data_IF_574152588452
#
_entry.id   IF_574152588452
#
_cell.length_a   1.000
_cell.length_b   1.000
_cell.length_c   1.000
_cell.angle_alpha   90.00
_cell.angle_beta   90.00
_cell.angle_gamma   90.00
#
_symmetry.space_group_name_H-M   'P 1'
#
loop_
_entity.id
_entity.type
_entity.pdbx_description
1 polymer ?
#
# COMPACT_ATOMS: atom_id res chain seq x y z
N UNK A 1 3.51 2.56 -19.11
CA UNK A 1 3.00 3.54 -18.44
C UNK A 1 2.99 5.25 -19.19
N UNK A 2 2.11 5.21 -19.33
CA UNK A 2 2.21 7.13 -19.76
C UNK A 2 1.68 8.27 -18.76
N UNK A 3 2.29 9.37 -18.68
CA UNK A 3 2.13 10.17 -18.09
C UNK A 3 1.45 10.91 -18.33
N UNK A 4 0.57 11.59 -17.48
CA UNK A 4 -0.37 13.00 -17.51
C UNK A 4 0.66 14.13 -16.84
N UNK A 5 0.14 15.33 -17.24
CA UNK A 5 0.92 16.34 -16.62
C UNK A 5 0.12 16.34 -15.48
N UNK A 6 0.63 16.85 -13.36
CA UNK A 6 0.00 16.54 -12.49
C UNK A 6 -1.13 17.61 -12.23
N UNK A 7 -1.40 18.82 -13.45
CA UNK A 7 -2.56 19.48 -13.36
C UNK A 7 -3.77 18.70 -14.09
N UNK A 8 -3.58 18.21 -15.13
CA UNK A 8 -4.36 16.88 -15.84
C UNK A 8 -4.87 16.41 -15.25
N UNK A 9 -3.85 15.29 -14.05
CA UNK A 9 -4.33 14.59 -13.43
C UNK A 9 -5.50 14.88 -12.16
N UNK A 10 -4.89 15.72 -11.81
CA UNK A 10 -6.33 16.59 -10.73
C UNK A 10 -7.45 17.12 -11.26
N UNK A 11 -7.59 17.85 -12.29
CA UNK A 11 -8.14 17.66 -13.35
C UNK A 11 -9.37 16.58 -13.74
N UNK A 12 -9.03 15.47 -13.79
CA UNK A 12 -9.57 13.97 -14.29
C UNK A 12 -10.36 13.57 -12.94
N UNK A 13 -9.59 13.79 -11.81
CA UNK A 13 -9.71 13.65 -10.35
C UNK A 13 -11.20 13.96 -9.62
N UNK A 14 -11.36 15.26 -10.27
CA UNK A 14 -12.21 16.38 -9.78
C UNK A 14 -12.88 16.40 -10.52
N UNK A 15 -12.48 15.88 -11.80
CA UNK A 15 -14.29 16.22 -12.72
C UNK A 15 -14.81 14.96 -12.20
N UNK A 16 -14.20 13.78 -11.75
CA UNK A 16 -15.09 12.32 -11.17
C UNK A 16 -15.81 12.52 -10.24
N UNK A 17 -15.16 13.69 -9.07
CA UNK A 17 -15.85 13.49 -8.33
C UNK A 17 -16.79 15.16 -8.62
N UNK A 18 -16.67 15.60 -8.86
CA UNK A 18 -17.57 16.67 -8.96
C UNK A 18 -18.85 17.13 -8.88
N UNK A 19 -19.70 15.51 -9.15
CA UNK A 19 -21.17 15.30 -9.74
C UNK A 19 -21.63 15.05 -8.04
N UNK A 20 -20.57 14.38 -7.17
CA UNK A 20 -20.44 14.22 -5.53
C UNK A 20 -21.19 15.17 -4.53
N UNK A 21 -22.87 15.34 -4.17
CA UNK A 21 -23.26 16.39 -3.29
C UNK A 21 -21.70 16.10 -2.29
N UNK A 22 -21.81 17.69 -1.97
CA UNK A 22 -20.90 18.13 -1.03
C UNK A 22 -19.66 18.07 -1.41
N UNK A 23 -19.47 18.03 -2.35
CA UNK A 23 -17.74 17.71 -2.98
C UNK A 23 -16.98 19.21 -3.49
N UNK A 24 -16.10 19.52 -2.12
CA UNK A 24 -14.89 20.70 -2.84
C UNK A 24 -13.40 20.40 -2.70
N UNK A 25 -12.80 21.31 -3.15
CA UNK A 25 -11.57 20.66 -2.99
C UNK A 25 -10.67 21.96 -2.95
N UNK A 26 -9.47 21.88 -2.23
CA UNK A 26 -8.46 23.00 -2.03
C UNK A 26 -7.03 23.64 -3.34
N UNK A 27 -6.27 23.72 -3.25
CA UNK A 27 -4.89 24.24 -4.17
C UNK A 27 -3.99 23.36 -4.12
N UNK A 28 -2.98 23.06 -4.80
CA UNK A 28 -2.03 22.18 -4.05
C UNK A 28 -2.16 20.72 -4.13
N UNK A 29 -0.67 19.73 -3.75
CA UNK A 29 -0.54 18.84 -3.89
C UNK A 29 0.29 18.39 -2.79
N UNK A 30 0.06 17.59 -1.72
CA UNK A 30 -1.33 17.24 -1.39
C UNK A 30 -2.53 18.33 -1.21
N UNK A 31 -3.44 17.78 -1.30
CA UNK A 31 -4.94 18.79 -1.23
C UNK A 31 -6.09 18.74 -0.38
N UNK A 32 -6.80 19.17 -0.07
CA UNK A 32 -7.57 19.11 0.73
C UNK A 32 -9.43 19.18 -0.28
N UNK A 33 -9.93 17.71 0.57
CA UNK A 33 -10.99 17.66 -0.46
C UNK A 33 -12.20 17.39 0.62
N UNK A 34 -13.64 18.14 0.48
CA UNK A 34 -14.61 17.25 1.14
C UNK A 34 -15.60 16.11 0.49
N UNK A 35 -16.12 15.37 0.69
CA UNK A 35 -16.97 14.40 0.44
C UNK A 35 -18.06 14.12 1.66
N UNK A 36 -18.96 14.26 1.57
CA UNK A 36 -19.80 14.38 2.40
C UNK A 36 -19.74 14.72 3.19
N UNK A 37 -19.59 15.81 3.30
CA UNK A 37 -19.17 16.55 4.88
C UNK A 37 -17.72 16.36 5.38
N UNK A 38 -17.34 14.83 4.96
CA UNK A 38 -15.78 14.47 5.41
C UNK A 38 -14.47 14.97 4.47
N UNK A 39 -14.02 15.54 5.60
CA UNK A 39 -12.51 16.03 4.89
C UNK A 39 -11.23 14.76 4.76
N UNK A 40 -10.58 14.89 3.55
CA UNK A 40 -9.35 14.02 3.01
C UNK A 40 -8.55 14.82 2.59
N UNK A 41 -7.37 14.61 3.65
CA UNK A 41 -6.16 14.95 2.27
C UNK A 41 -5.78 13.90 1.71
N UNK A 42 -5.80 14.29 -0.13
CA UNK A 42 -5.47 13.85 -1.42
C UNK A 42 -4.27 13.97 -1.42
N UNK A 43 -2.98 13.20 -1.81
CA UNK A 43 -1.81 13.30 -2.64
C UNK A 43 -2.09 12.56 -4.10
N UNK A 44 -1.88 13.23 -4.87
CA UNK A 44 -2.35 12.44 -6.37
C UNK A 44 -1.20 12.23 -7.01
N UNK A 45 -0.77 11.29 -7.68
CA UNK A 45 0.33 11.32 -8.43
C UNK A 45 0.44 10.46 -9.68
N UNK A 46 0.91 10.22 -10.71
CA UNK A 46 0.96 8.98 -11.69
C UNK A 46 2.06 8.07 -11.15
N UNK A 47 1.60 6.64 -11.69
CA UNK A 47 2.38 5.70 -11.64
C UNK A 47 3.28 5.67 -12.65
N UNK A 48 4.10 5.73 -12.18
CA UNK A 48 5.71 5.34 -13.18
C UNK A 48 6.04 3.98 -12.79
N UNK A 49 7.26 3.24 -13.95
CA UNK A 49 7.88 1.73 -13.23
C UNK A 49 8.87 2.03 -12.72
N UNK A 50 9.46 0.97 -11.75
CA UNK A 50 10.38 0.90 -10.82
C UNK A 50 11.61 0.63 -11.50
N UNK A 51 11.45 0.65 -12.58
CA UNK A 51 13.00 0.51 -13.41
C UNK A 51 14.04 -1.04 -12.97
N UNK A 52 13.12 -1.68 -12.16
CA UNK A 52 13.69 -2.86 -11.89
C UNK A 52 14.32 -3.71 -13.20
N UNK A 53 15.55 -3.96 -12.99
CA UNK A 53 15.89 -4.89 -14.55
C UNK A 53 15.40 -6.37 -14.21
N UNK A 54 14.87 -6.94 -13.18
CA UNK A 54 14.55 -8.35 -12.86
C UNK A 54 12.94 -8.29 -12.86
N UNK A 55 12.54 -7.06 -12.58
CA UNK A 55 11.04 -6.59 -12.30
C UNK A 55 10.32 -5.91 -13.18
N UNK A 56 10.13 -5.76 -14.17
CA UNK A 56 9.99 -4.77 -15.01
C UNK A 56 8.26 -4.49 -14.89
N UNK A 57 7.58 -5.69 -14.09
CA UNK A 57 6.12 -5.27 -13.60
C UNK A 57 6.13 -4.33 -12.62
N UNK A 58 7.20 -4.05 -11.77
CA UNK A 58 7.07 -3.30 -10.82
C UNK A 58 7.18 -1.73 -11.20
N UNK A 59 5.77 -1.26 -10.71
CA UNK A 59 5.36 0.37 -10.89
C UNK A 59 5.34 0.94 -9.29
N UNK A 60 5.62 2.40 -9.46
CA UNK A 60 5.58 3.05 -7.94
C UNK A 60 5.15 4.49 -8.40
N UNK A 61 4.63 5.42 -6.84
CA UNK A 61 4.65 6.11 -6.56
C UNK A 61 6.00 6.63 -5.83
N UNK A 62 6.56 7.79 -6.23
CA UNK A 62 7.57 8.27 -5.29
C UNK A 62 7.27 9.63 -4.59
N UNK A 63 7.12 9.66 -3.11
CA UNK A 63 7.49 11.00 -2.52
C UNK A 63 8.06 11.73 -2.04
N UNK A 64 8.51 13.18 -2.68
CA UNK A 64 9.87 13.40 -1.67
C UNK A 64 9.75 13.49 -0.55
N UNK A 65 10.73 14.34 0.08
CA UNK A 65 10.49 14.72 1.80
C UNK A 65 10.04 16.20 1.66
N UNK A 66 9.28 16.69 2.93
CA UNK A 66 8.12 17.44 2.33
C UNK A 66 7.71 18.08 3.70
N UNK A 67 8.43 18.95 4.42
CA UNK A 67 7.58 19.42 5.64
C UNK A 67 6.17 20.31 6.07
N UNK A 68 5.48 19.78 4.11
CA UNK A 68 4.13 20.04 4.43
C UNK A 68 3.58 18.85 4.92
N UNK A 69 3.88 17.55 4.71
CA UNK A 69 3.29 16.47 5.00
C UNK A 69 3.26 16.77 6.76
N UNK A 70 4.31 17.38 7.60
CA UNK A 70 4.06 17.18 8.97
C UNK A 70 2.87 18.23 9.28
N UNK A 71 2.56 19.18 8.27
CA UNK A 71 1.60 20.52 8.75
C UNK A 71 0.26 19.29 8.69
N UNK A 72 0.23 18.01 7.68
CA UNK A 72 -0.93 17.48 7.27
C UNK A 72 -1.30 16.16 7.78
N UNK A 73 -0.15 15.66 8.86
CA UNK A 73 -0.25 14.76 10.16
C UNK A 73 -0.96 15.51 11.28
N UNK A 74 -1.15 16.91 11.42
CA UNK A 74 -1.38 17.59 12.84
C UNK A 74 -2.23 17.77 12.90
N UNK A 75 -3.30 17.77 11.49
CA UNK A 75 -4.41 18.02 11.33
C UNK A 75 -5.84 16.91 11.92
N UNK A 76 -5.24 15.60 12.40
CA UNK A 76 -5.93 15.00 12.62
C UNK A 76 -7.28 14.53 11.35
N UNK A 77 -6.80 14.49 10.18
CA UNK A 77 -7.93 14.43 8.87
C UNK A 77 -6.64 13.04 8.03
N UNK A 78 -8.15 12.32 7.46
CA UNK A 78 -7.12 11.00 6.66
C UNK A 78 -6.50 11.67 5.34
N UNK A 79 -4.78 10.81 5.41
CA UNK A 79 -4.17 11.27 4.43
C UNK A 79 -4.30 10.23 3.63
N UNK A 80 -4.40 10.23 2.03
CA UNK A 80 -4.81 9.42 1.22
C UNK A 80 -3.70 9.42 -0.12
N UNK A 81 -3.23 8.43 -0.18
CA UNK A 81 -2.46 8.72 -1.17
C UNK A 81 -2.84 7.65 -2.79
N UNK A 82 -2.87 8.38 -4.19
CA UNK A 82 -3.82 7.87 -5.00
C UNK A 82 -2.46 7.71 -6.16
N UNK A 83 -2.31 6.39 -6.49
CA UNK A 83 -1.34 6.36 -7.85
C UNK A 83 -2.26 6.11 -9.19
N UNK A 84 -1.87 6.78 -10.34
CA UNK A 84 -3.03 6.25 -11.38
C UNK A 84 -2.09 6.21 -12.44
N UNK A 85 -2.45 4.72 -12.98
CA UNK A 85 -2.08 4.60 -13.90
C UNK A 85 -3.07 5.06 -15.10
N UNK A 86 -2.55 5.89 -16.28
CA UNK A 86 -2.77 6.47 -17.36
C UNK A 86 -3.34 5.24 -18.41
N UNK A 87 -2.44 4.39 -18.47
CA UNK A 87 -2.86 3.54 -19.65
C UNK A 87 -3.51 2.62 -19.29
N UNK A 88 -4.34 2.00 -18.03
CA UNK A 88 -5.61 1.37 -17.93
C UNK A 88 -6.64 2.31 -17.07
N UNK A 89 -6.38 3.67 -16.57
CA UNK A 89 -7.24 4.47 -16.37
C UNK A 89 -7.94 3.25 -14.39
N UNK A 90 -6.50 3.27 -13.90
CA UNK A 90 -6.46 2.74 -12.59
C UNK A 90 -6.17 3.26 -11.93
N UNK A 91 -6.89 3.33 -10.52
CA UNK A 91 -6.10 4.16 -9.38
C UNK A 91 -5.92 2.84 -8.40
N UNK A 92 -4.67 3.07 -7.77
CA UNK A 92 -4.30 2.55 -6.59
C UNK A 92 -3.95 3.19 -5.28
N UNK A 93 -4.47 2.70 -4.53
CA UNK A 93 -4.45 3.31 -3.00
C UNK A 93 -3.78 2.32 -2.15
N UNK A 94 -2.74 2.95 -1.38
CA UNK A 94 -2.05 1.94 -0.19
C UNK A 94 -2.66 2.62 1.64
N UNK A 95 -2.23 1.49 2.11
CA UNK A 95 -2.72 1.89 3.64
C UNK A 95 -2.36 2.78 4.14
N UNK A 96 -3.75 4.30 4.15
CA UNK A 96 -3.28 5.32 5.11
C UNK A 96 -2.39 5.35 6.44
N UNK A 97 -2.86 4.30 6.95
CA UNK A 97 -2.51 4.38 8.38
C UNK A 97 -0.72 3.77 8.79
N UNK A 98 -0.26 2.96 7.86
CA UNK A 98 0.96 2.45 7.15
C UNK A 98 2.17 3.33 6.69
N UNK A 99 1.67 4.50 6.08
CA UNK A 99 2.55 5.45 5.30
C UNK A 99 2.81 6.86 6.52
N UNK A 100 2.04 7.40 7.20
CA UNK A 100 2.53 7.92 8.54
C UNK A 100 3.66 7.67 8.76
N UNK A 101 4.04 6.42 9.59
CA UNK A 101 5.35 6.11 9.78
C UNK A 101 6.45 5.98 8.80
N UNK A 102 6.04 6.27 7.41
CA UNK A 102 7.45 5.53 6.31
C UNK A 102 7.78 7.32 5.87
N UNK A 103 6.94 8.12 5.97
CA UNK A 103 7.06 9.78 5.35
C UNK A 103 7.62 10.44 6.05
N UNK A 104 8.47 10.97 5.09
CA UNK A 104 10.12 11.84 5.94
C UNK A 104 11.16 11.01 6.61
N UNK A 105 10.98 9.57 6.86
CA UNK A 105 12.23 8.69 7.03
C UNK A 105 13.30 9.01 6.24
N UNK A 106 12.86 9.11 4.67
CA UNK A 106 13.65 9.08 3.92
C UNK A 106 13.55 10.38 3.06
N UNK A 107 14.69 10.72 2.22
CA UNK A 107 14.75 11.73 1.20
C UNK A 107 13.47 11.18 0.38
N UNK A 108 13.36 10.51 -0.11
CA UNK A 108 12.24 9.79 -0.84
C UNK A 108 11.46 8.47 -0.33
N UNK A 109 10.51 8.46 -0.81
CA UNK A 109 9.33 7.43 -0.44
C UNK A 109 9.23 6.62 -1.42
N UNK A 110 9.17 5.10 -1.89
CA UNK A 110 8.57 4.95 -2.93
C UNK A 110 7.50 3.48 -2.22
N UNK A 111 6.18 3.70 -2.60
CA UNK A 111 4.95 3.03 -2.75
C UNK A 111 5.28 2.03 -3.69
N UNK A 112 5.13 0.83 -3.68
CA UNK A 112 4.93 0.19 -5.01
C UNK A 112 3.70 -0.43 -5.34
N UNK A 113 3.96 -0.82 -6.20
CA UNK A 113 2.34 -1.76 -6.74
C UNK A 113 2.99 -2.11 -8.23
N UNK A 114 2.01 -3.29 -8.93
CA UNK A 114 2.54 -4.04 -9.91
C UNK A 114 1.68 -3.47 -10.98
N UNK A 115 2.16 -4.01 -12.56
CA UNK A 115 1.61 -3.51 -13.53
C UNK A 115 0.14 -4.28 -13.99
N UNK A 116 0.44 -5.94 -13.53
CA UNK A 116 -0.27 -7.22 -13.90
C UNK A 116 -1.44 -6.67 -13.01
N UNK A 117 -1.74 -6.49 -11.81
CA UNK A 117 -2.75 -6.01 -11.16
C UNK A 117 -3.55 -4.78 -11.83
N UNK A 118 -3.15 -3.93 -12.12
CA UNK A 118 -3.52 -2.34 -12.59
C UNK A 118 -3.74 -3.00 -14.09
N UNK A 119 -3.97 -4.15 -14.63
CA UNK A 119 -4.74 -4.39 -15.75
C UNK A 119 -6.21 -5.19 -15.35
N UNK A 120 -7.32 -5.03 -16.31
CA UNK A 120 -8.08 -5.96 -15.97
C UNK A 120 -8.94 -5.63 -15.06
N UNK A 121 -9.11 -4.39 -14.21
CA UNK A 121 -9.96 -3.40 -13.42
C UNK A 121 -11.27 -3.13 -13.98
N UNK A 122 -12.62 -3.97 -13.49
CA UNK A 122 -13.82 -3.64 -14.23
C UNK A 122 -14.42 -2.82 -13.32
N UNK A 123 -15.39 -2.51 -14.04
CA UNK A 123 -16.31 -1.20 -13.63
C UNK A 123 -16.85 -1.94 -12.29
N UNK A 124 -16.99 -0.34 -11.32
CA UNK A 124 -17.98 -0.76 -10.07
C UNK A 124 -16.71 -1.92 -9.07
N UNK A 125 -15.90 -2.56 -9.62
CA UNK A 125 -14.93 -3.12 -8.64
C UNK A 125 -13.69 -2.92 -7.82
N UNK A 126 -13.69 -2.77 -6.84
CA UNK A 126 -12.61 -2.75 -5.95
C UNK A 126 -11.48 -4.01 -5.42
N UNK A 127 -10.94 -3.96 -6.41
CA UNK A 127 -9.78 -5.25 -6.37
C UNK A 127 -8.69 -4.79 -5.23
N UNK A 128 -8.55 -5.96 -4.44
CA UNK A 128 -7.52 -5.63 -3.54
C UNK A 128 -6.34 -6.82 -3.81
N UNK A 129 -4.74 -5.80 -3.65
CA UNK A 129 -3.55 -6.43 -3.70
C UNK A 129 -2.80 -6.71 -3.22
N UNK A 130 -2.15 -7.54 -3.45
CA UNK A 130 -0.80 -7.57 -1.68
C UNK A 130 0.53 -7.63 -2.43
N UNK A 131 1.49 -6.92 -1.78
CA UNK A 131 2.85 -6.79 -2.31
C UNK A 131 4.04 -8.00 -1.59
N UNK A 132 4.56 -8.66 -1.72
CA UNK A 132 5.99 -9.54 -1.57
C UNK A 132 6.04 -9.34 -0.05
N UNK A 133 5.93 -8.24 0.45
CA UNK A 133 6.19 -7.62 1.95
C UNK A 133 4.88 -7.83 2.42
N UNK A 134 3.56 -8.20 2.09
CA UNK A 134 2.49 -8.08 2.88
C UNK A 134 1.84 -6.92 2.62
N UNK A 135 2.19 -5.72 2.05
CA UNK A 135 1.68 -4.83 2.19
C UNK A 135 0.42 -4.53 1.39
N UNK A 136 -0.67 -4.20 1.88
CA UNK A 136 -2.41 -4.01 1.14
C UNK A 136 -2.20 -2.99 0.60
N UNK A 137 -2.90 -3.15 -0.62
CA UNK A 137 -2.86 -2.23 -2.18
C UNK A 137 -4.28 -2.23 -2.25
N UNK A 138 -5.03 -1.07 -2.82
CA UNK A 138 -6.53 -1.11 -3.57
C UNK A 138 -6.39 -0.96 -4.73
N UNK A 139 -6.88 -1.41 -5.69
CA UNK A 139 -7.07 -0.87 -7.28
C UNK A 139 -8.33 -0.71 -6.96
N UNK A 140 -9.14 0.21 -8.26
CA UNK A 140 -10.56 0.48 -8.38
C UNK A 140 -9.74 1.36 -9.98
N UNK A 141 -11.31 1.49 -10.98
CA UNK A 141 -11.23 2.63 -11.69
C UNK A 141 -11.74 3.94 -11.71
N UNK A 142 -11.08 4.70 -12.32
CA UNK A 142 -11.49 6.04 -11.37
C UNK A 142 -12.48 6.64 -11.47
N UNK A 143 -13.23 6.15 -12.72
CA UNK A 143 -14.62 6.30 -12.53
C UNK A 143 -15.38 6.16 -11.17
N UNK A 144 -14.72 4.95 -10.46
CA UNK A 144 -15.57 4.00 -9.27
C UNK A 144 -14.62 4.96 -7.71
N UNK A 145 -14.18 6.48 -7.84
CA UNK A 145 -13.89 7.09 -7.14
C UNK A 145 -14.84 7.57 -5.84
N UNK A 146 -15.84 7.73 -5.90
CA UNK A 146 -16.92 7.74 -5.11
C UNK A 146 -17.17 6.18 -4.37
N UNK A 147 -16.94 5.37 -4.85
CA UNK A 147 -17.88 3.85 -4.56
C UNK A 147 -16.07 3.88 -3.84
N UNK A 148 -15.25 4.39 -3.66
CA UNK A 148 -13.99 3.95 -2.87
C UNK A 148 -13.81 4.91 -1.81
N UNK A 149 -14.39 6.02 -1.59
CA UNK A 149 -14.50 6.84 -0.66
C UNK A 149 -15.60 6.46 0.28
N UNK A 150 -17.05 6.02 0.04
CA UNK A 150 -17.71 5.07 0.73
C UNK A 150 -17.39 4.14 1.54
N UNK A 151 -16.02 3.05 0.39
CA UNK A 151 -16.17 1.46 1.54
C UNK A 151 -14.52 2.33 1.90
N UNK A 152 -14.00 3.56 2.14
CA UNK A 152 -12.73 3.53 2.58
C UNK A 152 -12.38 2.97 4.07
N UNK A 153 -13.47 3.17 4.88
CA UNK A 153 -13.16 2.93 6.44
C UNK A 153 -13.04 1.24 6.50
N UNK A 154 -13.07 0.07 5.78
CA UNK A 154 -13.53 -1.05 5.96
C UNK A 154 -12.59 -1.52 4.66
N UNK A 155 -11.76 -1.26 3.81
CA UNK A 155 -10.92 -1.09 3.14
C UNK A 155 -9.73 -1.79 3.61
N UNK A 156 -8.98 -0.97 4.59
CA UNK A 156 -8.25 -1.25 4.91
C UNK A 156 -8.11 -1.73 6.27
N UNK A 157 -9.29 -2.10 7.00
CA UNK A 157 -9.91 -2.45 8.36
C UNK A 157 -9.07 -4.26 7.92
N UNK A 158 -8.44 -4.51 9.06
CA UNK A 158 -7.78 -5.93 9.44
C UNK A 158 -8.73 -7.01 10.01
N UNK A 159 -9.79 -6.11 10.56
CA UNK A 159 -10.35 -7.21 11.60
C UNK A 159 -11.89 -7.10 11.21
N UNK A 160 -12.49 -6.73 9.28
CA UNK A 160 -13.46 -7.71 8.64
C UNK A 160 -12.77 -8.98 8.01
N UNK A 161 -12.89 -9.87 9.41
CA UNK A 161 -12.81 -11.42 9.61
C UNK A 161 -13.99 -11.89 10.02
N UNK A 162 -14.78 -12.63 9.91
CA UNK A 162 -16.30 -12.85 10.09
C UNK A 162 -17.17 -12.35 10.63
N UNK A 163 -18.43 -12.36 10.60
CA UNK A 163 -19.49 -13.31 10.36
C UNK A 163 -20.47 -12.17 9.55
N UNK A 164 -21.15 -12.82 8.84
CA UNK A 164 -22.54 -13.54 8.79
C UNK A 164 -23.19 -14.45 7.45
N UNK A 165 -23.90 -15.27 7.92
CA UNK A 165 -24.62 -16.02 6.87
C UNK A 165 -26.03 -15.27 6.88
N UNK A 166 -26.67 -15.49 5.27
CA UNK A 166 -27.95 -15.04 4.98
C UNK A 166 -27.94 -13.57 4.75
N UNK A 167 -27.92 -13.48 3.32
CA UNK A 167 -28.64 -13.73 2.31
C UNK A 167 -28.12 -13.36 0.73
N UNK A 168 -28.45 -13.76 -0.33
CA UNK A 168 -28.41 -14.07 -1.85
C UNK A 168 -27.54 -12.72 -2.28
N UNK A 169 -26.47 -12.45 -2.35
CA UNK A 169 -25.76 -12.03 -4.07
C UNK A 169 -24.95 -12.98 -4.11
N UNK A 170 -24.90 -13.59 -5.14
CA UNK A 170 -23.86 -14.50 -5.93
C UNK A 170 -22.75 -13.50 -6.53
N UNK A 171 -21.67 -13.22 -6.20
CA UNK A 171 -20.58 -12.78 -6.67
C UNK A 171 -19.24 -14.02 -6.48
N UNK A 172 -18.66 -14.29 -7.56
CA UNK A 172 -17.62 -15.20 -7.70
C UNK A 172 -16.46 -15.24 -6.65
N UNK A 173 -16.06 -16.16 -6.78
CA UNK A 173 -15.27 -16.49 -5.76
C UNK A 173 -13.54 -15.32 -5.80
N UNK A 174 -13.31 -14.74 -5.47
CA UNK A 174 -11.88 -14.20 -5.13
C UNK A 174 -11.08 -15.21 -4.35
N UNK A 175 -10.50 -16.06 -5.28
CA UNK A 175 -9.51 -16.55 -4.79
C UNK A 175 -8.20 -15.88 -4.25
N UNK A 176 -8.07 -15.86 -3.09
CA UNK A 176 -7.23 -15.09 -2.05
C UNK A 176 -5.79 -15.93 -2.44
N UNK A 177 -4.72 -15.63 -3.11
CA UNK A 177 -3.67 -15.50 -3.11
C UNK A 177 -2.52 -15.17 -2.41
N UNK A 178 -2.86 -15.87 -1.63
CA UNK A 178 -1.00 -15.38 -0.12
C UNK A 178 0.13 -16.02 -0.86
N UNK A 179 1.21 -14.74 -1.30
CA UNK A 179 2.21 -15.61 -1.37
C UNK A 179 3.02 -16.73 -0.82
N UNK A 180 3.21 -17.96 -1.09
CA UNK A 180 3.59 -18.84 -0.64
C UNK A 180 4.93 -19.09 0.50
N UNK A 181 5.26 -18.14 0.18
CA UNK A 181 6.64 -17.81 0.67
C UNK A 181 6.92 -16.12 1.27
N UNK A 182 7.58 -15.86 2.12
CA UNK A 182 8.00 -14.67 2.76
C UNK A 182 9.44 -14.18 2.11
N UNK A 183 9.44 -12.96 1.22
CA UNK A 183 10.87 -12.76 0.80
C UNK A 183 11.39 -11.43 1.78
N UNK A 184 10.57 -11.11 2.58
CA UNK A 184 11.46 -10.12 3.31
C UNK A 184 10.70 -9.56 4.66
N UNK A 185 11.45 -9.54 5.55
CA UNK A 185 10.74 -9.33 6.88
C UNK A 185 10.72 -7.83 7.61
N UNK A 186 9.47 -7.15 7.55
CA UNK A 186 9.03 -5.63 7.36
C UNK A 186 8.42 -5.29 8.55
N UNK A 187 8.00 -6.35 9.26
CA UNK A 187 7.47 -6.06 10.65
C UNK A 187 7.99 -5.75 11.52
N UNK A 188 8.15 -4.50 11.99
CA UNK A 188 8.56 -3.90 13.21
C UNK A 188 9.04 -4.49 14.54
N UNK A 189 7.39 -5.30 14.72
CA UNK A 189 7.65 -5.52 16.17
C UNK A 189 8.85 -7.01 16.11
N UNK A 190 8.64 -7.64 15.02
CA UNK A 190 9.24 -8.96 14.44
C UNK A 190 11.34 -8.02 14.76
N UNK A 191 11.19 -7.07 13.57
CA UNK A 191 12.37 -6.42 13.48
C UNK A 191 13.30 -6.08 15.19
N UNK A 192 12.27 -5.33 16.29
CA UNK A 192 12.45 -5.14 17.34
C UNK A 192 13.25 -6.27 18.12
N UNK A 193 12.39 -7.56 17.93
CA UNK A 193 12.90 -8.48 18.38
C UNK A 193 14.21 -9.27 18.21
N UNK A 194 14.59 -9.40 16.77
CA UNK A 194 15.47 -10.05 16.21
C UNK A 194 16.60 -9.21 16.37
N UNK A 195 16.42 -7.54 15.95
CA UNK A 195 17.82 -6.99 15.74
C UNK A 195 18.65 -7.13 17.32
N UNK A 196 18.30 -6.78 18.28
CA UNK A 196 19.44 -7.20 19.28
C UNK A 196 19.82 -8.62 19.50
N UNK A 197 19.22 -9.48 19.06
CA UNK A 197 20.11 -11.00 18.44
C UNK A 197 20.86 -10.77 17.81
N UNK A 198 20.75 -10.46 16.68
CA UNK A 198 21.40 -10.24 15.36
C UNK A 198 22.56 -9.58 15.51
N UNK A 199 22.68 -8.53 16.31
CA UNK A 199 23.61 -7.73 17.42
C UNK A 199 24.68 -8.55 18.07
N UNK A 200 24.16 -10.04 18.55
CA UNK A 200 24.82 -10.44 19.59
C UNK A 200 25.31 -11.70 18.59
N UNK A 201 24.86 -11.91 17.15
CA UNK A 201 25.89 -12.94 16.13
C UNK A 201 24.79 -14.28 16.83
N UNK A 202 23.20 -13.88 17.83
CA UNK A 202 22.90 -14.92 17.53
C UNK A 202 21.10 -15.64 16.73
N UNK A 203 22.02 -15.42 15.20
CA UNK A 203 21.11 -15.65 14.03
C UNK A 203 19.81 -16.84 13.94
N UNK A 204 20.02 -18.11 14.58
CA UNK A 204 19.33 -19.10 14.92
C UNK A 204 18.33 -18.82 15.57
N UNK A 205 18.39 -18.41 16.94
CA UNK A 205 17.36 -17.59 17.87
C UNK A 205 16.70 -16.36 16.87
N UNK A 206 16.97 -15.77 16.25
CA UNK A 206 16.15 -14.65 15.59
C UNK A 206 15.67 -15.48 13.99
N UNK A 207 15.96 -16.26 14.19
CA UNK A 207 15.02 -17.35 13.08
C UNK A 207 14.01 -18.24 13.45
N UNK A 208 14.53 -18.94 14.98
CA UNK A 208 13.11 -19.36 15.71
C UNK A 208 11.95 -18.20 16.29
N UNK A 209 12.55 -17.00 16.60
CA UNK A 209 11.48 -16.18 16.70
C UNK A 209 10.30 -15.82 15.46
N UNK A 210 11.04 -15.36 14.18
CA UNK A 210 10.44 -15.16 12.94
C UNK A 210 9.81 -16.40 12.84
N UNK A 211 9.79 -17.69 12.41
CA UNK A 211 8.87 -19.10 12.59
C UNK A 211 7.98 -18.97 13.25
N UNK A 212 8.15 -19.06 14.52
CA UNK A 212 7.00 -19.05 15.64
C UNK A 212 5.67 -18.04 15.31
N UNK A 213 6.77 -16.25 15.06
CA UNK A 213 5.75 -15.47 14.63
C UNK A 213 4.86 -15.22 13.33
N UNK A 214 5.16 -16.67 12.16
CA UNK A 214 4.85 -16.22 10.85
C UNK A 214 3.96 -17.77 10.53
N UNK A 215 4.33 -18.53 11.53
CA UNK A 215 3.75 -20.34 11.31
C UNK A 215 2.68 -20.08 10.93
N UNK A 216 1.55 -19.11 10.77
CA UNK A 216 -0.19 -19.65 10.87
C UNK A 216 0.19 -18.87 9.21
N UNK A 217 0.80 -17.92 9.27
CA UNK A 217 0.69 -17.00 7.91
C UNK A 217 1.41 -17.87 6.79
N UNK A 218 2.70 -18.53 6.69
CA UNK A 218 3.57 -19.04 5.58
C UNK A 218 4.06 -20.04 5.70
N UNK A 219 2.64 -20.89 5.64
CA UNK A 219 2.98 -22.65 5.99
C UNK A 219 3.69 -23.43 4.75
N UNK A 220 4.72 -22.85 4.03
CA UNK A 220 5.13 -23.02 2.74
C UNK A 220 6.87 -22.82 2.94
N UNK A 221 6.69 -21.92 4.30
CA UNK A 221 8.03 -21.47 4.64
C UNK A 221 8.85 -22.39 5.44
N UNK A 222 10.41 -22.56 4.61
CA UNK A 222 11.10 -24.11 5.24
C UNK A 222 12.19 -23.19 6.15
N UNK A 223 12.74 -23.97 7.30
CA UNK A 223 13.68 -23.29 8.05
C UNK A 223 15.04 -22.85 7.14
N UNK A 224 15.36 -23.32 6.00
CA UNK A 224 16.09 -22.74 5.40
C UNK A 224 15.74 -21.69 4.57
N UNK A 225 14.42 -20.89 4.07
CA UNK A 225 13.85 -19.72 3.56
C UNK A 225 13.60 -18.59 4.87
N UNK A 226 13.88 -19.03 5.99
CA UNK A 226 13.76 -17.96 7.55
C UNK A 226 14.80 -17.95 7.90
N UNK A 227 16.25 -18.64 7.21
CA UNK A 227 17.43 -18.31 7.98
C UNK A 227 18.31 -17.69 6.78
N UNK A 228 17.65 -17.91 5.32
CA UNK A 228 17.84 -16.59 3.89
C UNK A 228 17.51 -15.80 4.31
N UNK A 229 16.07 -15.23 4.85
CA UNK A 229 16.05 -13.82 5.20
C UNK A 229 16.91 -13.04 6.00
N UNK A 230 16.76 -13.97 6.98
CA UNK A 230 17.52 -13.48 8.69
C UNK A 230 19.01 -13.32 8.57
N UNK A 231 19.86 -13.80 7.52
CA UNK A 231 21.05 -13.69 7.11
C UNK A 231 21.30 -12.47 6.19
N UNK A 232 20.21 -12.03 5.64
CA UNK A 232 20.18 -11.07 4.78
C UNK A 232 20.09 -10.12 4.91
N UNK A 233 19.40 -9.93 6.28
CA UNK A 233 19.28 -8.94 7.49
C UNK A 233 20.39 -8.35 8.10
N UNK A 234 20.66 -9.53 8.79
CA UNK A 234 22.50 -9.28 9.54
C UNK A 234 23.47 -9.51 8.67
N UNK A 235 23.86 -9.81 7.47
CA UNK A 235 24.85 -9.38 6.49
C UNK A 235 24.57 -7.95 6.04
N UNK A 236 23.40 -7.48 5.59
CA UNK A 236 22.96 -5.82 5.80
C UNK A 236 23.95 -4.90 7.16
N UNK A 237 23.63 -5.37 8.40
CA UNK A 237 23.97 -4.27 9.51
C UNK A 237 25.33 -4.39 9.76
N UNK A 238 25.95 -5.51 9.35
CA UNK A 238 27.48 -5.46 9.08
C UNK A 238 28.29 -4.35 8.14
N UNK A 239 27.74 -4.40 6.90
CA UNK A 239 27.95 -3.29 6.20
C UNK A 239 27.94 -1.76 6.58
N UNK A 240 26.90 -1.48 7.43
CA UNK A 240 26.58 0.07 7.96
C UNK A 240 27.37 0.23 9.27
N UNK A 241 28.20 -0.50 9.94
CA UNK A 241 29.42 -0.44 11.24
C UNK A 241 30.59 -0.48 10.36
#
# INVERSE_FOLDING_TARGET
MRNILAKELKIKFVETLSGIDGFSYEDGNPFLIKIYDKPFFIFLKNLSPAYFKNSPDVTRVQLPFSDHFDKIFKANIPFIILGYDVDNDTVVCWNPSKIKERLNAKSNVSLYSRNSLQSDIKKDEIKTGFLSNGEKIILFRREDLQLFFEKLPALFDDSQMVIKDNEDVVSELIEIYFPDKLYEITDIQVLNLINPLLEKNRVLEAVEICTKYYQDKFKKMSFKDWFALINNIYKKQDFDN
#
